data_IF_344671211322
#
_entry.id   IF_344671211322
#
_cell.length_a   1.000
_cell.length_b   1.000
_cell.length_c   1.000
_cell.angle_alpha   90.00
_cell.angle_beta   90.00
_cell.angle_gamma   90.00
#
_symmetry.space_group_name_H-M   'P 1'
#
loop_
_entity.id
_entity.type
_entity.pdbx_description
1 polymer ?
#
# COMPACT_ATOMS: atom_id res chain seq x y z
N UNK A 1 -6.11 -21.52 -85.10
CA UNK A 1 -7.15 -21.60 -84.11
C UNK A 1 -6.19 -21.01 -82.81
N UNK A 2 -6.41 -19.84 -82.13
CA UNK A 2 -6.17 -18.64 -81.80
C UNK A 2 -7.11 -18.84 -80.49
N UNK A 3 -6.14 -19.62 -79.59
CA UNK A 3 -6.80 -19.16 -77.92
C UNK A 3 -6.48 -17.44 -77.16
N UNK A 4 -7.24 -17.02 -76.79
CA UNK A 4 -6.99 -15.92 -76.18
C UNK A 4 -6.95 -16.17 -74.76
N UNK A 5 -6.30 -15.63 -73.59
CA UNK A 5 -5.92 -15.63 -72.15
C UNK A 5 -6.68 -14.63 -71.86
N UNK A 6 -7.50 -14.58 -71.11
CA UNK A 6 -8.06 -13.87 -70.19
C UNK A 6 -7.47 -13.72 -68.90
N UNK A 7 -6.48 -12.37 -68.57
CA UNK A 7 -6.56 -11.84 -67.11
C UNK A 7 -7.65 -11.46 -66.37
N UNK A 8 -7.65 -12.62 -65.77
CA UNK A 8 -8.37 -11.63 -64.21
C UNK A 8 -7.71 -10.49 -63.20
N UNK A 9 -7.55 -9.71 -63.44
CA UNK A 9 -6.75 -9.05 -62.13
C UNK A 9 -7.88 -8.60 -60.81
N UNK A 10 -7.58 -9.55 -59.77
CA UNK A 10 -7.74 -9.72 -58.30
C UNK A 10 -7.22 -7.99 -57.54
N UNK A 11 -8.18 -7.48 -56.89
CA UNK A 11 -8.54 -6.50 -56.35
C UNK A 11 -8.01 -7.18 -55.39
N UNK A 12 -6.92 -6.60 -54.18
CA UNK A 12 -6.48 -6.73 -53.14
C UNK A 12 -6.52 -5.93 -52.41
N UNK A 13 -7.97 -5.93 -51.58
CA UNK A 13 -8.77 -4.82 -50.27
C UNK A 13 -7.70 -5.13 -49.11
N UNK A 14 -6.56 -4.29 -48.85
CA UNK A 14 -6.38 -3.94 -47.90
C UNK A 14 -6.99 -3.90 -46.36
N UNK A 15 -7.54 -4.46 -46.03
CA UNK A 15 -7.86 -4.17 -44.88
C UNK A 15 -7.40 -3.60 -43.60
N UNK A 16 -6.97 -1.95 -43.73
CA UNK A 16 -5.97 -1.20 -42.56
C UNK A 16 -7.20 -1.40 -41.02
N UNK A 17 -6.58 -2.65 -40.11
CA UNK A 17 -7.39 -2.62 -38.76
C UNK A 17 -6.74 -1.70 -37.62
N UNK A 18 -7.59 -0.65 -37.63
CA UNK A 18 -7.54 0.82 -37.02
C UNK A 18 -7.51 -0.18 -35.47
N UNK A 19 -6.38 -0.49 -35.02
CA UNK A 19 -6.38 -0.84 -33.52
C UNK A 19 -6.79 0.24 -32.63
N UNK A 20 -7.43 0.16 -32.16
CA UNK A 20 -7.70 1.07 -31.23
C UNK A 20 -6.78 1.21 -29.35
N UNK A 21 -5.65 2.07 -30.33
CA UNK A 21 -4.67 1.65 -28.89
C UNK A 21 -5.17 2.91 -27.84
N UNK A 22 -5.61 2.28 -27.15
CA UNK A 22 -6.20 3.12 -26.11
C UNK A 22 -4.60 3.76 -25.43
N UNK A 23 -4.76 5.27 -25.67
CA UNK A 23 -3.69 6.24 -25.76
C UNK A 23 -3.60 5.98 -23.83
N UNK A 24 -2.71 5.62 -23.29
CA UNK A 24 -2.06 5.05 -21.75
C UNK A 24 -1.96 7.19 -21.58
N UNK A 25 -2.70 7.43 -20.53
CA UNK A 25 -2.36 8.61 -20.23
C UNK A 25 -0.50 8.88 -19.77
N UNK A 26 -0.03 9.39 -20.39
CA UNK A 26 1.72 9.84 -19.61
C UNK A 26 1.86 9.43 -18.18
N UNK A 27 2.42 8.68 -18.28
CA UNK A 27 2.73 9.11 -16.14
C UNK A 27 3.34 10.37 -15.73
N UNK A 28 2.91 10.93 -14.72
CA UNK A 28 2.98 12.40 -14.21
C UNK A 28 5.10 12.27 -14.31
N UNK A 29 4.80 13.92 -14.77
CA UNK A 29 5.98 14.43 -14.36
C UNK A 29 6.77 14.50 -12.96
N UNK A 30 7.10 13.55 -12.58
CA UNK A 30 7.59 13.24 -10.82
C UNK A 30 8.80 14.13 -10.69
N UNK A 31 8.99 15.06 -11.23
CA UNK A 31 10.15 16.18 -10.87
C UNK A 31 8.97 17.65 -10.39
N UNK A 32 7.62 17.32 -11.30
CA UNK A 32 6.87 18.70 -10.19
C UNK A 32 6.10 18.24 -9.73
N UNK A 33 5.61 16.86 -9.11
CA UNK A 33 5.17 16.44 -8.03
C UNK A 33 5.50 16.56 -6.31
N UNK A 34 4.66 17.26 -5.63
CA UNK A 34 5.10 17.61 -4.82
C UNK A 34 5.79 15.77 -3.65
N UNK A 35 6.56 15.46 -2.98
CA UNK A 35 6.98 14.66 -2.42
C UNK A 35 6.54 14.84 -0.60
N UNK A 36 6.30 13.79 -0.20
CA UNK A 36 5.90 13.70 1.17
C UNK A 36 6.94 12.70 1.49
N UNK A 37 8.26 13.19 2.63
CA UNK A 37 8.93 12.29 3.29
C UNK A 37 8.45 11.41 4.32
N UNK A 38 8.34 9.82 4.29
CA UNK A 38 7.50 9.31 5.72
C UNK A 38 8.42 8.14 6.12
N UNK A 39 8.31 8.39 7.40
CA UNK A 39 9.38 6.90 8.11
C UNK A 39 8.76 5.84 8.31
N UNK A 40 8.50 5.16 7.59
CA UNK A 40 8.40 3.76 7.92
C UNK A 40 9.24 2.86 9.12
N UNK A 41 8.64 2.36 10.22
CA UNK A 41 9.36 1.71 11.15
C UNK A 41 8.61 0.15 11.65
N UNK A 42 9.29 -0.61 12.05
CA UNK A 42 9.60 -2.45 12.39
C UNK A 42 8.45 -2.22 13.74
N UNK A 43 7.07 -2.58 13.64
CA UNK A 43 6.24 -2.55 14.65
C UNK A 43 6.15 -3.53 15.61
N UNK A 44 6.83 -4.56 15.66
CA UNK A 44 7.13 -6.02 16.37
C UNK A 44 6.07 -6.26 16.66
N UNK A 45 5.60 -7.14 18.01
CA UNK A 45 4.03 -7.08 18.14
C UNK A 45 3.45 -6.15 18.93
N UNK A 46 2.83 -5.44 18.52
CA UNK A 46 2.30 -3.66 18.56
C UNK A 46 0.83 -3.92 18.49
N UNK A 47 -0.65 -4.76 18.97
CA UNK A 47 -1.54 -4.82 18.21
C UNK A 47 -2.40 -3.29 18.85
N UNK A 48 -3.65 -3.34 18.16
CA UNK A 48 -3.95 -1.98 18.64
C UNK A 48 -4.77 -1.99 20.00
N UNK A 49 -5.41 -2.98 20.35
CA UNK A 49 -5.38 -3.92 21.87
C UNK A 49 -4.56 -3.28 22.68
N UNK A 50 -3.52 -3.07 22.34
CA UNK A 50 -2.20 -2.78 23.03
C UNK A 50 -2.01 -1.50 23.61
N UNK A 51 -2.41 -1.01 22.34
CA UNK A 51 -2.53 0.68 22.58
C UNK A 51 -3.31 1.18 23.26
N UNK A 52 -4.85 0.92 23.25
CA UNK A 52 -6.07 1.14 23.57
C UNK A 52 -5.90 0.72 25.02
N UNK A 53 -4.91 -0.07 25.92
CA UNK A 53 -5.00 -0.65 27.22
C UNK A 53 -5.04 0.41 28.13
N UNK A 54 -3.45 1.43 27.85
CA UNK A 54 -3.12 2.88 28.76
C UNK A 54 -2.27 2.60 30.07
N UNK A 55 -2.11 1.33 30.39
CA UNK A 55 -1.59 0.50 31.70
C UNK A 55 -0.04 0.86 30.80
N UNK A 56 0.07 0.29 29.27
CA UNK A 56 1.82 0.38 28.84
C UNK A 56 2.03 1.08 27.80
N UNK A 57 0.60 1.94 27.64
CA UNK A 57 0.92 2.73 26.11
C UNK A 57 -0.22 3.95 27.08
N UNK A 58 0.66 5.31 27.20
CA UNK A 58 0.38 6.57 27.90
C UNK A 58 -0.38 7.24 26.79
N UNK A 59 -0.62 6.94 25.69
CA UNK A 59 -1.55 7.88 24.67
C UNK A 59 -2.75 7.28 24.74
N UNK A 60 -2.95 5.97 25.33
CA UNK A 60 -4.62 5.19 25.24
C UNK A 60 -5.35 6.57 25.40
N UNK A 61 -5.40 7.24 26.30
CA UNK A 61 -6.58 8.31 26.80
C UNK A 61 -6.32 9.42 25.48
N UNK A 62 -5.11 9.78 24.85
CA UNK A 62 -5.08 10.75 23.55
C UNK A 62 -6.07 10.37 22.96
N UNK A 63 -5.61 8.79 22.21
CA UNK A 63 -6.21 8.29 21.35
C UNK A 63 -8.21 8.01 21.41
N UNK A 64 -8.10 8.09 22.49
CA UNK A 64 -10.06 7.86 22.62
C UNK A 64 -10.25 9.90 23.04
N UNK A 65 -9.81 10.89 22.97
CA UNK A 65 -10.00 11.97 22.52
C UNK A 65 -10.33 12.06 21.18
N UNK A 66 -9.67 11.37 20.30
CA UNK A 66 -9.63 11.78 18.68
C UNK A 66 -8.28 12.06 18.03
N UNK A 67 -6.86 12.11 19.20
CA UNK A 67 -5.80 12.26 18.52
C UNK A 67 -5.23 11.04 17.71
N UNK A 68 -4.48 11.64 16.51
CA UNK A 68 -3.76 10.39 15.52
C UNK A 68 -2.79 9.45 16.29
N UNK A 69 -2.32 8.66 15.77
CA UNK A 69 -0.55 8.44 16.26
C UNK A 69 0.29 9.10 16.17
N UNK A 70 0.29 9.53 14.68
CA UNK A 70 1.15 10.70 14.19
C UNK A 70 1.37 11.91 14.73
N UNK A 71 0.10 12.32 15.29
CA UNK A 71 -0.14 13.67 16.45
C UNK A 71 1.07 13.32 17.81
N UNK A 72 1.25 12.08 17.65
CA UNK A 72 2.52 11.92 19.08
C UNK A 72 3.59 10.98 18.45
N UNK A 73 3.67 11.03 17.85
CA UNK A 73 4.89 9.72 17.14
C UNK A 73 5.30 9.88 15.82
N UNK A 74 5.24 10.76 14.80
CA UNK A 74 5.66 11.06 13.72
C UNK A 74 7.40 11.68 13.68
N UNK A 75 7.72 12.33 14.57
CA UNK A 75 8.93 12.47 14.73
C UNK A 75 9.67 11.57 15.49
N UNK A 76 9.51 10.23 16.09
CA UNK A 76 9.76 9.28 16.96
C UNK A 76 10.02 8.18 16.04
N UNK A 77 9.08 7.82 14.70
CA UNK A 77 9.29 6.76 14.23
C UNK A 77 10.64 5.86 14.24
N UNK A 78 11.37 6.56 13.46
CA UNK A 78 13.07 6.03 13.80
C UNK A 78 13.69 5.03 15.10
N UNK A 79 13.11 5.97 16.11
CA UNK A 79 13.67 5.41 17.55
C UNK A 79 12.75 4.53 18.13
N UNK A 80 11.18 4.48 17.81
CA UNK A 80 10.16 3.57 18.11
C UNK A 80 10.89 2.50 17.31
N UNK A 81 10.97 2.03 16.15
CA UNK A 81 11.64 0.86 15.52
C UNK A 81 12.71 0.69 15.85
N UNK A 82 13.50 1.33 16.29
CA UNK A 82 14.93 0.89 17.32
C UNK A 82 14.88 0.77 18.06
N UNK A 83 14.01 1.02 18.94
CA UNK A 83 13.70 0.38 20.36
C UNK A 83 12.87 -1.06 20.27
N UNK A 84 12.01 -1.35 19.61
CA UNK A 84 11.34 -2.39 19.02
C UNK A 84 12.39 -3.45 18.23
N UNK A 85 13.39 -3.07 17.32
CA UNK A 85 13.58 -4.17 16.63
C UNK A 85 15.14 -4.84 17.23
N UNK A 86 15.21 -3.66 18.35
CA UNK A 86 16.31 -4.60 19.22
C UNK A 86 15.93 -5.59 20.66
N UNK A 87 14.86 -5.06 20.66
CA UNK A 87 13.73 -6.23 21.30
C UNK A 87 13.71 -5.75 22.51
N UNK A 88 14.12 -4.44 23.12
CA UNK A 88 13.77 -3.45 23.79
C UNK A 88 12.36 -3.29 24.63
N UNK A 89 11.63 -3.06 23.33
CA UNK A 89 10.01 -3.45 23.65
C UNK A 89 9.34 -4.14 22.61
N UNK A 90 8.02 -4.81 22.72
CA UNK A 90 7.48 -5.30 21.89
C UNK A 90 8.13 -6.36 20.70
N UNK A 91 9.71 -6.92 20.95
CA UNK A 91 9.59 -7.79 20.13
C UNK A 91 10.12 -9.07 20.63
N UNK A 92 9.67 -9.54 21.09
CA UNK A 92 9.85 -10.66 22.21
C UNK A 92 11.13 -11.58 21.35
N UNK A 93 11.06 -11.81 20.11
CA UNK A 93 12.69 -12.44 19.60
C UNK A 93 13.19 -11.94 18.35
N UNK A 94 14.07 -10.77 18.39
CA UNK A 94 15.14 -10.02 17.94
C UNK A 94 15.57 -10.46 16.84
N UNK A 95 15.28 -9.91 15.32
CA UNK A 95 16.00 -10.53 14.30
C UNK A 95 17.44 -9.72 13.97
N UNK A 96 18.82 -10.13 14.03
CA UNK A 96 19.84 -9.80 14.13
C UNK A 96 20.15 -8.54 13.08
N UNK A 97 20.15 -8.25 12.99
CA UNK A 97 20.27 -6.74 11.79
C UNK A 97 19.22 -6.29 10.92
N UNK A 98 18.13 -6.83 11.97
CA UNK A 98 16.52 -6.33 11.23
C UNK A 98 16.83 -4.75 11.34
N UNK A 99 16.84 -4.12 10.40
CA UNK A 99 16.66 -2.39 10.10
C UNK A 99 15.50 -2.02 10.85
N UNK A 100 16.11 -0.98 11.51
CA UNK A 100 14.83 -0.50 12.74
C UNK A 100 13.36 0.33 11.92
N UNK A 101 14.51 1.67 10.79
CA UNK A 101 13.38 1.99 10.34
C UNK A 101 13.48 2.21 8.43
N UNK A 102 12.75 3.03 7.70
CA UNK A 102 13.27 2.95 6.17
C UNK A 102 12.40 4.18 5.91
N UNK A 103 12.99 5.13 5.87
CA UNK A 103 12.90 6.96 5.21
C UNK A 103 12.51 6.53 3.58
N UNK A 104 10.52 6.60 3.69
CA UNK A 104 10.36 6.47 2.18
C UNK A 104 10.42 8.06 1.79
N UNK A 105 9.58 8.61 0.19
CA UNK A 105 9.29 9.26 -0.29
C UNK A 105 8.09 8.84 -1.38
N UNK A 106 7.23 9.38 -0.78
CA UNK A 106 5.50 9.03 -1.40
C UNK A 106 5.59 10.17 -2.13
N UNK A 107 5.08 10.22 -3.40
CA UNK A 107 4.22 11.17 -4.60
C UNK A 107 3.22 10.68 -4.95
N UNK A 108 1.97 11.72 -5.27
CA UNK A 108 0.86 11.14 -5.61
C UNK A 108 0.67 12.14 -6.77
N UNK A 109 -0.07 11.71 -7.78
CA UNK A 109 -1.27 12.86 -8.89
C UNK A 109 -2.43 11.51 -9.48
N UNK A 110 -2.92 12.71 -10.19
CA UNK A 110 -3.83 11.66 -10.58
C UNK A 110 -4.00 12.90 -12.06
N UNK A 111 -4.48 12.02 -13.09
CA UNK A 111 -5.18 12.62 -14.17
C UNK A 111 -6.94 12.90 -14.65
N UNK A 112 -7.21 12.72 -13.78
CA UNK A 112 -8.78 12.77 -13.56
C UNK A 112 -9.30 11.54 -13.96
N UNK A 113 -8.80 10.77 -14.44
CA UNK A 113 -9.13 9.12 -14.09
C UNK A 113 -8.54 8.12 -13.58
N UNK A 114 -6.92 8.18 -13.53
CA UNK A 114 -6.06 7.36 -12.62
C UNK A 114 -5.60 8.04 -11.67
N UNK A 115 -5.61 7.82 -9.98
CA UNK A 115 -4.47 8.11 -9.50
C UNK A 115 -3.10 7.05 -10.08
N UNK A 116 -2.11 8.21 -9.50
CA UNK A 116 -0.61 7.40 -9.66
C UNK A 116 -0.13 7.77 -8.05
N UNK A 117 0.91 6.87 -7.59
CA UNK A 117 1.10 6.88 -6.21
C UNK A 117 2.51 6.07 -6.72
N UNK A 118 3.52 7.16 -6.55
CA UNK A 118 5.48 6.84 -6.45
C UNK A 118 5.39 6.77 -4.74
N UNK A 119 6.33 5.46 -4.65
CA UNK A 119 7.04 5.25 -3.72
C UNK A 119 8.88 4.95 -3.96
N UNK A 120 9.51 5.67 -3.16
CA UNK A 120 11.00 5.34 -3.49
C UNK A 120 11.51 5.79 -2.43
N UNK A 121 12.43 4.55 -2.19
CA UNK A 121 13.34 4.17 -0.80
C UNK A 121 14.97 3.73 -1.04
N UNK A 122 15.66 3.99 0.10
CA UNK A 122 16.78 3.09 -0.06
C UNK A 122 16.34 1.58 0.67
N UNK A 123 17.07 0.79 -0.16
CA UNK A 123 16.63 -0.58 0.65
C UNK A 123 17.81 -0.64 1.47
N UNK A 124 17.52 -1.24 2.58
CA UNK A 124 18.42 -1.35 4.15
C UNK A 124 19.49 -2.60 3.57
N UNK A 125 20.23 -2.95 4.32
CA UNK A 125 20.86 -3.62 4.07
C UNK A 125 20.26 -5.35 4.89
N UNK A 126 20.79 -6.42 4.42
CA UNK A 126 20.22 -8.03 4.22
C UNK A 126 20.50 -8.02 6.03
N UNK A 127 19.50 -8.32 6.92
CA UNK A 127 19.93 -8.94 7.97
C UNK A 127 19.86 -10.43 8.17
N UNK A 128 20.34 -10.93 9.02
CA UNK A 128 20.81 -12.29 9.78
C UNK A 128 19.63 -13.39 9.45
N UNK A 129 18.42 -12.94 9.19
CA UNK A 129 17.10 -13.53 9.34
C UNK A 129 17.16 -14.30 7.90
N UNK A 130 16.52 -15.78 8.26
CA UNK A 130 16.26 -16.81 7.41
C UNK A 130 15.05 -16.29 6.51
N UNK A 131 15.13 -16.18 4.96
CA UNK A 131 14.50 -15.90 4.12
C UNK A 131 13.50 -16.27 4.37
N UNK A 132 12.02 -15.60 4.46
CA UNK A 132 10.56 -16.32 4.51
C UNK A 132 10.26 -16.30 3.32
N UNK A 133 10.46 -15.52 2.17
CA UNK A 133 9.68 -15.21 0.99
C UNK A 133 11.01 -15.13 0.01
N UNK A 134 11.81 -16.01 -0.73
CA UNK A 134 12.51 -16.00 -1.92
C UNK A 134 11.86 -15.30 -2.98
N UNK A 135 10.53 -15.97 -3.06
CA UNK A 135 10.22 -15.56 -4.35
C UNK A 135 10.09 -14.21 -4.88
N UNK A 136 9.57 -13.30 -3.43
CA UNK A 136 9.46 -11.91 -3.47
C UNK A 136 10.21 -11.18 -2.49
N UNK A 137 11.59 -11.17 -2.79
CA UNK A 137 12.35 -10.28 -1.56
C UNK A 137 12.11 -9.14 -1.51
N UNK A 138 11.29 -8.32 -2.30
CA UNK A 138 10.73 -7.07 -1.83
C UNK A 138 9.03 -6.58 -1.74
N UNK A 139 8.43 -6.24 -1.03
CA UNK A 139 7.07 -6.20 -1.54
C UNK A 139 7.00 -4.73 -1.31
N UNK A 140 5.78 -3.95 -1.44
CA UNK A 140 5.30 -2.71 -1.05
C UNK A 140 3.57 -3.07 -0.97
N UNK A 141 3.13 -2.60 -0.12
CA UNK A 141 1.17 -2.21 0.16
C UNK A 141 1.21 -1.31 0.69
N UNK A 142 -0.20 -0.72 0.03
CA UNK A 142 -0.78 0.50 0.75
C UNK A 142 -2.14 0.11 0.98
N UNK A 143 -2.63 0.75 1.74
CA UNK A 143 -4.33 0.71 1.92
C UNK A 143 -4.95 2.12 1.59
N UNK A 144 -6.24 2.12 1.36
CA UNK A 144 -7.07 3.30 1.35
C UNK A 144 -8.39 2.93 2.25
N UNK A 145 -8.93 3.80 2.98
CA UNK A 145 -10.08 3.50 3.44
C UNK A 145 -10.94 4.99 3.69
N UNK A 146 -12.46 4.71 3.49
CA UNK A 146 -13.12 5.94 2.50
C UNK A 146 -13.50 7.03 3.94
N UNK A 147 -13.15 6.83 4.92
CA UNK A 147 -13.35 7.92 6.50
C UNK A 147 -14.54 7.35 6.73
N UNK A 148 -14.38 6.96 8.27
CA UNK A 148 -15.33 6.94 9.14
C UNK A 148 -16.25 5.68 9.33
N UNK A 149 -15.93 4.75 8.48
CA UNK A 149 -16.59 3.69 8.56
C UNK A 149 -15.95 2.49 9.53
N UNK A 150 -14.52 2.20 9.54
CA UNK A 150 -13.72 1.34 10.10
C UNK A 150 -13.15 2.21 11.09
N UNK A 151 -13.57 1.77 12.50
CA UNK A 151 -13.36 2.39 13.65
C UNK A 151 -12.26 2.03 14.04
N UNK A 152 -11.95 3.53 14.38
CA UNK A 152 -10.13 4.10 14.55
C UNK A 152 -9.53 4.40 13.44
N UNK A 153 -10.24 4.18 12.57
CA UNK A 153 -9.02 4.15 10.75
C UNK A 153 -8.24 5.52 10.81
N UNK A 154 -9.29 6.60 10.72
CA UNK A 154 -9.08 8.29 10.99
C UNK A 154 -7.54 8.65 11.93
N UNK A 155 -7.16 7.91 13.23
CA UNK A 155 -6.33 7.52 14.11
C UNK A 155 -4.97 6.77 13.69
N UNK A 156 -5.54 5.51 13.77
CA UNK A 156 -4.63 4.50 14.00
C UNK A 156 -4.20 3.79 12.44
N UNK A 157 -4.92 4.57 11.59
CA UNK A 157 -4.25 3.85 10.04
C UNK A 157 -4.38 1.99 10.39
N UNK A 158 -3.31 1.70 9.74
CA UNK A 158 -3.14 0.10 9.48
C UNK A 158 -3.44 -0.77 11.34
N UNK A 159 -3.23 -0.32 11.92
CA UNK A 159 -3.68 -0.83 13.51
C UNK A 159 -5.10 -1.07 13.70
N UNK A 160 -5.90 -0.20 12.71
CA UNK A 160 -7.04 -0.56 12.62
C UNK A 160 -7.39 -1.66 12.14
N UNK A 161 -6.75 -2.61 11.36
CA UNK A 161 -7.01 -3.66 10.64
C UNK A 161 -6.02 -4.63 10.94
N UNK A 162 -5.19 -5.04 10.10
CA UNK A 162 -3.77 -5.87 9.91
C UNK A 162 -3.48 -6.33 11.37
N UNK A 163 -3.35 -5.07 12.13
CA UNK A 163 -2.58 -4.79 13.26
C UNK A 163 -3.89 -4.83 14.70
N UNK A 164 -5.32 -5.48 14.72
CA UNK A 164 -6.39 -4.91 15.24
C UNK A 164 -6.06 -5.42 16.42
N UNK A 165 -5.56 -6.36 16.63
CA UNK A 165 -5.46 -7.63 18.29
C UNK A 165 -3.89 -8.47 18.22
N UNK A 166 -3.64 -9.29 19.15
CA UNK A 166 -2.97 -10.11 19.30
C UNK A 166 -3.34 -10.96 18.72
N UNK A 167 -4.09 -11.31 17.70
CA UNK A 167 -4.30 -12.43 17.26
C UNK A 167 -3.68 -12.66 16.01
N UNK A 168 -3.70 -11.57 15.90
CA UNK A 168 -2.83 -11.12 14.10
C UNK A 168 -1.43 -11.52 14.35
N UNK A 169 -0.95 -11.33 15.55
CA UNK A 169 0.63 -11.76 16.21
C UNK A 169 1.27 -13.20 16.46
N UNK A 170 2.47 -12.91 16.38
CA UNK A 170 3.44 -14.24 16.21
C UNK A 170 2.41 -14.85 17.84
N UNK A 171 2.39 -16.43 17.50
CA UNK A 171 2.11 -17.67 18.77
C UNK A 171 0.74 -17.35 18.55
N UNK A 172 -0.12 -16.29 17.75
CA UNK A 172 -1.65 -16.55 17.89
C UNK A 172 -1.83 -17.19 16.99
N UNK A 173 -3.45 -18.00 17.57
CA UNK A 173 -3.89 -18.77 16.55
C UNK A 173 -4.86 -18.04 15.54
N UNK A 174 -4.27 -18.81 14.46
CA UNK A 174 -4.34 -18.36 13.29
C UNK A 174 -6.12 -18.12 12.60
N UNK A 175 -6.67 -19.22 12.93
CA UNK A 175 -8.37 -19.15 12.90
C UNK A 175 -9.07 -18.27 13.46
N UNK A 176 -8.59 -17.54 14.83
CA UNK A 176 -9.30 -16.19 15.58
C UNK A 176 -9.01 -15.03 14.66
N UNK A 177 -7.70 -14.91 13.49
CA UNK A 177 -7.69 -13.68 12.66
C UNK A 177 -8.06 -13.00 12.22
N UNK A 178 -9.12 -11.80 13.02
CA UNK A 178 -9.73 -10.67 12.18
C UNK A 178 -9.10 -9.43 12.01
N UNK A 179 -9.25 -8.95 10.98
CA UNK A 179 -8.71 -7.83 10.72
C UNK A 179 -9.60 -6.65 10.72
N UNK A 180 -11.02 -6.36 10.21
CA UNK A 180 -11.04 -5.61 10.90
C UNK A 180 -12.47 -5.81 11.28
N UNK A 181 -13.07 -5.54 12.65
CA UNK A 181 -13.69 -5.88 13.55
C UNK A 181 -15.71 -5.43 12.73
N UNK A 182 -16.56 -6.66 12.39
CA UNK A 182 -17.76 -6.53 11.82
C UNK A 182 -17.13 -6.28 10.03
N UNK A 183 -16.10 -6.23 9.83
CA UNK A 183 -15.81 -5.55 8.54
C UNK A 183 -16.45 -6.68 7.54
N UNK A 184 -17.10 -5.45 6.25
CA UNK A 184 -17.66 -6.18 5.25
C UNK A 184 -17.20 -4.83 4.18
N UNK A 185 -17.41 -5.87 3.24
CA UNK A 185 -17.27 -4.99 1.46
C UNK A 185 -18.74 -4.65 1.45
N UNK A 186 -19.70 -5.25 1.54
CA UNK A 186 -21.36 -4.47 1.21
C UNK A 186 -21.09 -3.38 1.82
N UNK A 187 -21.12 -3.15 3.17
CA UNK A 187 -21.31 -2.25 4.17
C UNK A 187 -20.52 -1.34 4.10
N UNK A 188 -19.02 -1.08 3.06
CA UNK A 188 -18.10 -0.28 2.88
C UNK A 188 -17.46 -0.03 4.24
N UNK A 189 -17.17 -1.37 5.11
CA UNK A 189 -16.56 -1.40 6.18
C UNK A 189 -15.11 -2.38 6.05
N UNK A 190 -14.23 -1.61 4.79
CA UNK A 190 -13.24 -2.28 4.59
C UNK A 190 -12.19 -1.11 4.55
N UNK A 191 -10.87 -2.22 4.04
CA UNK A 191 -9.53 -1.18 3.46
C UNK A 191 -9.56 -1.83 2.46
N UNK A 192 -9.71 -0.55 1.38
CA UNK A 192 -9.20 -1.34 0.06
C UNK A 192 -7.38 -1.24 0.01
N UNK A 193 -6.88 -2.61 -0.51
CA UNK A 193 -5.70 -3.03 -0.37
C UNK A 193 -4.58 -3.43 -1.61
N UNK A 194 -3.36 -2.89 -2.06
CA UNK A 194 -2.74 -2.21 -3.03
C UNK A 194 -1.39 -3.51 -2.91
N UNK A 195 -1.07 -4.26 -3.21
CA UNK A 195 0.33 -4.81 -3.37
C UNK A 195 1.26 -4.87 -4.78
N UNK A 196 2.36 -4.70 -4.48
CA UNK A 196 3.04 -4.91 -5.70
C UNK A 196 4.29 -6.10 -4.93
N UNK A 197 5.01 -6.96 -5.54
CA UNK A 197 5.89 -8.21 -5.60
C UNK A 197 6.94 -7.83 -6.63
N UNK A 198 8.25 -7.74 -6.20
CA UNK A 198 9.57 -7.55 -6.35
C UNK A 198 9.56 -8.76 -7.59
N UNK A 199 9.41 -10.04 -7.21
CA UNK A 199 10.19 -11.21 -8.14
C UNK A 199 9.04 -11.60 -9.63
N UNK A 200 7.79 -10.99 -8.97
CA UNK A 200 7.01 -11.16 -10.26
C UNK A 200 6.88 -10.03 -10.94
N UNK A 201 7.34 -8.54 -10.65
CA UNK A 201 7.45 -7.36 -11.03
C UNK A 201 5.78 -6.79 -11.00
N UNK A 202 4.64 -7.75 -10.34
CA UNK A 202 3.11 -7.54 -10.74
C UNK A 202 2.55 -6.84 -9.08
N UNK A 203 1.41 -6.34 -9.58
CA UNK A 203 0.52 -5.48 -8.85
C UNK A 203 -0.72 -6.74 -8.48
N UNK A 204 -1.15 -6.20 -7.57
CA UNK A 204 -1.97 -7.17 -6.47
C UNK A 204 -3.11 -5.86 -5.92
N UNK A 205 -4.57 -6.44 -6.67
CA UNK A 205 -5.65 -5.56 -5.82
C UNK A 205 -6.40 -6.18 -4.76
N UNK A 206 -7.04 -5.65 -3.89
CA UNK A 206 -8.10 -6.49 -3.03
C UNK A 206 -9.03 -6.12 -1.95
N UNK A 207 -8.55 -6.32 -0.76
CA UNK A 207 -9.46 -5.78 0.35
C UNK A 207 -9.00 -6.98 1.62
N UNK A 208 -8.71 -5.48 2.34
CA UNK A 208 -9.30 -6.27 3.80
C UNK A 208 -10.54 -5.89 4.66
N UNK A 209 -11.31 -6.93 5.16
CA UNK A 209 -12.42 -6.82 6.13
C UNK A 209 -12.84 -7.35 7.12
N UNK A 210 -13.67 -8.79 7.29
CA UNK A 210 -12.97 -9.34 8.27
C UNK A 210 -12.15 -10.53 7.92
N UNK A 211 -11.83 -10.80 6.40
CA UNK A 211 -11.09 -11.23 6.35
C UNK A 211 -10.03 -10.54 5.00
N UNK A 212 -9.10 -11.22 4.59
CA UNK A 212 -7.80 -10.79 3.88
C UNK A 212 -7.96 -11.11 2.37
N UNK A 213 -8.27 -10.33 1.58
CA UNK A 213 -8.44 -10.85 0.23
C UNK A 213 -7.28 -10.52 -0.66
N UNK A 214 -6.87 -10.83 -1.16
CA UNK A 214 -5.41 -10.58 -1.80
C UNK A 214 -5.82 -9.94 -3.74
N UNK A 215 -6.56 -10.71 -4.01
CA UNK A 215 -7.18 -10.31 -5.43
C UNK A 215 -8.96 -10.09 -5.60
N UNK A 216 -8.99 -9.87 -6.71
CA UNK A 216 -10.82 -9.03 -7.04
C UNK A 216 -11.12 -7.84 -6.68
N UNK A 217 -10.38 -6.93 -6.69
CA UNK A 217 -10.26 -5.52 -6.92
C UNK A 217 -10.52 -5.42 -8.56
N UNK A 218 -10.74 -3.84 -8.95
CA UNK A 218 -11.03 -3.84 -10.16
C UNK A 218 -10.64 -2.26 -10.77
N UNK A 219 -9.89 -1.43 -9.63
CA UNK A 219 -9.22 -0.67 -9.89
C UNK A 219 -8.14 -0.36 -10.53
N UNK A 220 -7.13 -1.36 -9.81
CA UNK A 220 -5.72 -1.38 -10.32
C UNK A 220 -5.54 -1.77 -11.77
N UNK A 221 -4.75 -0.56 -12.73
CA UNK A 221 -4.23 -0.19 -13.89
C UNK A 221 -2.98 -1.23 -14.44
N UNK A 222 -2.00 -0.89 -12.84
CA UNK A 222 -0.53 -1.25 -12.95
C UNK A 222 0.18 -1.11 -11.75
N UNK A 223 0.95 -1.63 -11.41
CA UNK A 223 1.73 -1.57 -10.26
C UNK A 223 3.52 -1.79 -10.97
N UNK A 224 4.58 -1.30 -10.98
CA UNK A 224 5.79 -1.06 -11.89
C UNK A 224 6.79 -1.14 -10.63
N UNK A 225 8.11 -2.33 -10.43
CA UNK A 225 8.77 -1.97 -9.51
C UNK A 225 10.41 -1.36 -10.56
N UNK A 226 10.92 -0.26 -10.05
CA UNK A 226 12.39 -0.80 -10.46
C UNK A 226 13.61 -0.08 -9.52
N UNK A 227 14.59 -1.14 -9.34
CA UNK A 227 15.55 -0.77 -8.89
C UNK A 227 16.93 -0.10 -9.77
N UNK A 228 17.31 1.39 -8.41
CA UNK A 228 18.97 1.80 -9.46
C UNK A 228 19.79 1.90 -8.20
N UNK A 229 20.51 1.14 -8.63
CA UNK A 229 21.50 0.89 -7.41
C UNK A 229 20.57 0.17 -6.42
N UNK A 230 20.84 0.57 -4.81
CA UNK A 230 19.95 0.52 -3.95
C UNK A 230 19.12 1.03 -3.97
N UNK A 231 18.39 1.46 -4.20
CA UNK A 231 17.21 2.59 -4.68
C UNK A 231 15.85 1.60 -5.35
N UNK A 232 14.81 1.48 -4.80
CA UNK A 232 13.68 1.42 -5.22
C UNK A 232 12.83 2.39 -5.50
N UNK A 233 12.18 2.22 -6.86
CA UNK A 233 11.19 3.39 -7.14
C UNK A 233 9.91 2.33 -7.74
N UNK A 234 8.64 2.27 -6.87
CA UNK A 234 7.44 1.58 -7.58
C UNK A 234 6.61 2.77 -7.37
N UNK A 235 5.64 2.45 -8.71
CA UNK A 235 4.77 3.21 -8.94
C UNK A 235 4.01 1.89 -9.09
N UNK A 236 2.44 3.09 -8.58
CA UNK A 236 1.03 1.93 -8.84
C UNK A 236 0.23 3.36 -9.82
N UNK A 237 -0.85 2.42 -10.93
CA UNK A 237 -1.83 3.52 -11.30
C UNK A 237 -2.49 2.44 -10.89
N UNK A 238 -3.84 3.60 -10.41
CA UNK A 238 -5.24 2.93 -10.15
C UNK A 238 -5.81 3.90 -10.71
N UNK A 239 -7.48 3.22 -11.69
CA UNK A 239 -8.83 4.07 -11.55
C UNK A 239 -9.11 4.88 -10.69
N UNK A 240 -9.61 5.64 -10.40
CA UNK A 240 -10.34 6.62 -9.21
C UNK A 240 -11.63 6.11 -9.03
N UNK A 241 -11.99 5.62 -10.00
CA UNK A 241 -13.50 5.34 -9.75
C UNK A 241 -13.04 3.47 -9.27
N UNK A 242 -13.55 3.02 -8.16
CA UNK A 242 -13.72 1.67 -7.91
C UNK A 242 -15.11 0.87 -8.37
N UNK A 243 -14.17 -0.53 -8.11
CA UNK A 243 -15.42 -1.67 -8.23
C UNK A 243 -15.61 -2.33 -6.69
N UNK A 244 -16.43 -3.05 -6.80
CA UNK A 244 -16.72 -3.88 -5.32
C UNK A 244 -15.10 -4.35 -4.41
N UNK A 245 -15.33 -4.03 -3.90
CA UNK A 245 -13.98 -4.22 -2.66
C UNK A 245 -12.95 -3.21 -2.72
N UNK A 246 -12.76 -1.76 -3.78
CA UNK A 246 -12.36 -0.91 -4.37
C UNK A 246 -12.60 0.12 -3.47
N UNK A 247 -12.26 1.51 -2.50
CA UNK A 247 -12.96 2.59 -2.72
C UNK A 247 -12.60 3.54 -3.79
N UNK A 248 -13.76 4.28 -4.06
CA UNK A 248 -13.79 5.22 -5.26
C UNK A 248 -13.47 6.66 -4.72
N UNK A 249 -12.20 6.72 -5.25
CA UNK A 249 -11.91 8.58 -4.89
C UNK A 249 -12.49 9.45 -6.15
N UNK A 250 -12.65 10.58 -5.25
CA UNK A 250 -13.58 11.62 -5.83
C UNK A 250 -12.59 13.08 -5.85
N UNK A 251 -12.42 13.75 -6.38
CA UNK A 251 -11.56 15.36 -6.78
C UNK A 251 -13.00 15.90 -5.30
N UNK A 252 -11.62 17.05 -4.56
CA UNK A 252 -11.56 17.02 -3.18
C UNK A 252 -12.26 16.67 -1.95
N UNK A 253 -11.68 15.34 -1.69
CA UNK A 253 -12.01 14.47 -1.09
C UNK A 253 -10.49 14.22 -0.26
N UNK A 254 -10.61 13.90 0.89
CA UNK A 254 -9.87 12.95 1.69
C UNK A 254 -9.75 11.65 2.40
N UNK A 255 -8.80 10.25 2.34
CA UNK A 255 -8.89 9.04 2.93
C UNK A 255 -8.07 8.72 3.43
N UNK A 256 -7.64 7.98 4.71
CA UNK A 256 -7.10 7.40 5.00
C UNK A 256 -6.21 6.13 4.27
N UNK A 257 -4.95 6.34 4.78
CA UNK A 257 -3.49 6.44 3.88
C UNK A 257 -2.79 5.64 4.40
N UNK A 258 -2.33 4.45 4.06
CA UNK A 258 -1.13 3.76 5.02
C UNK A 258 -0.25 2.66 4.00
N UNK A 259 0.81 2.61 4.35
CA UNK A 259 1.62 1.56 3.76
C UNK A 259 2.29 0.53 4.34
N UNK A 260 3.07 -0.16 4.00
CA UNK A 260 4.23 -1.31 4.55
C UNK A 260 5.30 -1.52 3.33
N UNK A 261 6.09 -1.92 3.94
CA UNK A 261 7.50 -2.91 3.18
C UNK A 261 7.97 -3.69 3.59
N UNK A 262 7.97 -4.85 2.71
CA UNK A 262 8.60 -6.17 3.29
C UNK A 262 9.77 -5.62 2.63
N UNK A 263 11.47 -5.64 3.36
CA UNK A 263 12.42 -5.95 2.66
C UNK A 263 13.00 -7.27 2.53
N UNK A 264 14.21 -7.83 2.81
CA UNK A 264 15.27 -9.10 2.67
C UNK A 264 14.01 -10.20 3.39
N UNK A 265 13.50 -10.48 2.24
CA UNK A 265 12.61 -11.73 2.05
C UNK A 265 11.68 -11.83 3.06
N UNK A 266 11.29 -10.62 3.81
CA UNK A 266 10.47 -11.05 5.09
C UNK A 266 8.40 -11.16 4.44
N UNK A 267 8.38 -11.96 5.30
CA UNK A 267 6.71 -12.09 5.02
C UNK A 267 6.23 -12.02 6.47
N UNK A 268 4.68 -11.97 6.39
CA UNK A 268 4.01 -11.52 7.84
C UNK A 268 3.85 -10.66 8.46
N UNK A 269 4.51 -10.26 9.73
CA UNK A 269 4.32 -8.92 10.45
C UNK A 269 6.00 -8.52 10.24
N UNK A 270 6.69 -9.37 9.93
CA UNK A 270 8.22 -8.91 10.24
C UNK A 270 8.08 -7.37 8.79
N UNK A 271 7.20 -6.99 8.25
CA UNK A 271 7.24 -5.55 7.39
C UNK A 271 7.80 -4.58 8.34
N UNK A 272 8.09 -3.40 7.36
CA UNK A 272 8.12 -1.95 8.08
C UNK A 272 6.96 -1.65 7.66
N UNK A 273 6.25 -0.29 8.56
CA UNK A 273 5.07 0.09 8.63
C UNK A 273 5.05 1.52 8.29
N UNK A 274 3.62 2.82 8.04
CA UNK A 274 3.70 3.99 8.17
C UNK A 274 2.55 4.08 9.41
N UNK A 275 2.72 5.12 10.39
CA UNK A 275 1.60 5.64 10.99
C UNK A 275 0.37 5.75 10.31
N UNK A 276 -0.43 5.93 10.53
CA UNK A 276 -1.92 6.52 9.44
C UNK A 276 -1.83 8.22 9.22
N UNK A 277 -2.16 8.05 7.47
CA UNK A 277 -2.05 9.70 6.72
C UNK A 277 -3.18 9.71 6.19
N UNK A 278 -3.66 10.85 5.92
CA UNK A 278 -4.23 11.03 4.84
C UNK A 278 -4.02 11.64 3.34
N UNK A 279 -4.39 10.79 2.14
CA UNK A 279 -4.46 11.11 0.95
C UNK A 279 -5.18 11.67 0.16
N UNK A 280 -5.33 13.10 0.22
CA UNK A 280 -5.81 14.45 -0.56
C UNK A 280 -5.72 13.98 -2.10
N UNK A 281 -6.99 14.31 -3.09
CA UNK A 281 -7.20 14.16 -4.19
C UNK A 281 -8.04 15.49 -4.70
N UNK A 282 -6.62 16.42 -4.93
CA UNK A 282 -6.90 17.79 -5.08
C UNK A 282 -7.76 18.69 -3.72
N UNK A 283 -7.82 18.56 -2.41
CA UNK A 283 -7.95 18.43 -1.00
C UNK A 283 -6.48 18.41 0.24
N UNK A 284 -6.63 18.73 0.86
CA UNK A 284 -5.96 18.81 2.10
C UNK A 284 -5.64 16.98 2.43
N UNK A 285 -4.42 16.84 2.94
CA UNK A 285 -3.86 15.78 2.88
C UNK A 285 -2.56 15.98 3.59
N UNK A 286 -2.13 14.36 3.74
CA UNK A 286 -0.13 14.36 4.04
C UNK A 286 0.02 14.06 3.13
N UNK A 287 -0.03 13.34 2.20
CA UNK A 287 -0.08 13.00 0.36
C UNK A 287 -0.89 13.94 -0.18
N UNK A 288 -0.40 14.88 -1.37
CA UNK A 288 -1.39 14.96 -2.14
C UNK A 288 -1.41 14.75 -3.48
N UNK A 289 -2.64 14.25 -3.83
CA UNK A 289 -2.62 14.18 -5.56
C UNK A 289 -3.48 15.33 -5.82
N UNK A 290 -2.52 16.22 -6.53
CA UNK A 290 -2.73 17.19 -7.65
C UNK A 290 -3.11 16.55 -9.01
N UNK A 291 -4.31 16.95 -9.76
CA UNK A 291 -4.39 16.98 -11.40
C UNK A 291 -3.07 17.52 -11.62
N UNK A 292 -2.52 16.33 -12.53
CA UNK A 292 -1.76 17.25 -13.82
C UNK A 292 -1.98 17.04 -14.91
#
# INVERSE_FOLDING_TARGET
MTMKKTMIAGAVGALLALGAGGAFAAAPDWGKVEAKDITLFYPGVSPLEWIQKGTEHGGARALRKGETCADCHSDETADMGKKIASGQKLEPNPIPGKAPAIPVKVQAAHDGENLYLRFSWKQPAASGAAKMDEANPVKIAFMLESGGKVELADQSGCWATCHQDSRTMPGADDAKKKYVKGGSVAEGKFYDLYQWRSGENKGFNGHVADTRVMEGGTALVSAEGKQDGDTWSVVFTRKLAGGEGDVTLESGKSYNFGFAIHNDNSAGRYHHVSLGYKLGVDADGDVKAAKQ
#
